data_IF_130853530573
#
_entry.id   IF_130853530573
#
_cell.length_a   1.000
_cell.length_b   1.000
_cell.length_c   1.000
_cell.angle_alpha   90.00
_cell.angle_beta   90.00
_cell.angle_gamma   90.00
#
_symmetry.space_group_name_H-M   'P 1'
#
loop_
_entity.id
_entity.type
_entity.pdbx_description
1 polymer ?
#
# COMPACT_ATOMS: atom_id res chain seq x y z
N UNK A 1 -20.67 20.47 5.86
CA UNK A 1 -18.97 19.59 6.30
C UNK A 1 -19.83 19.25 7.29
N UNK A 2 -18.62 17.52 6.69
CA UNK A 2 -18.42 16.57 7.92
C UNK A 2 -17.63 17.12 9.06
N UNK A 3 -18.17 17.29 10.25
CA UNK A 3 -17.05 17.17 11.43
C UNK A 3 -16.67 15.92 11.70
N UNK A 4 -15.42 15.93 12.37
CA UNK A 4 -14.76 14.00 12.49
C UNK A 4 -15.75 14.06 13.82
N UNK A 5 -16.53 12.63 14.15
CA UNK A 5 -16.87 12.14 15.50
C UNK A 5 -15.70 11.91 16.79
N UNK A 6 -14.26 11.36 16.24
CA UNK A 6 -13.63 11.28 17.24
C UNK A 6 -12.49 12.31 16.53
N UNK A 7 -11.73 12.60 17.29
CA UNK A 7 -10.76 14.05 17.73
C UNK A 7 -9.44 12.70 18.11
N UNK A 8 -9.42 12.25 17.44
CA UNK A 8 -7.81 11.62 17.58
C UNK A 8 -6.80 11.86 17.58
N UNK A 9 -5.43 11.79 18.43
CA UNK A 9 -3.92 12.33 18.00
C UNK A 9 -3.74 11.28 17.26
N UNK A 10 -2.23 11.78 16.62
CA UNK A 10 -2.05 11.03 15.75
C UNK A 10 -1.28 9.78 16.89
N UNK A 11 -0.89 10.20 17.66
CA UNK A 11 -0.58 8.74 18.92
C UNK A 11 -1.55 7.80 18.46
N UNK A 12 -2.77 8.37 18.86
CA UNK A 12 -3.75 7.52 18.98
C UNK A 12 -4.16 6.98 17.64
N UNK A 13 -3.77 7.26 16.36
CA UNK A 13 -4.28 6.75 15.11
C UNK A 13 -2.90 5.82 14.82
N UNK A 14 -1.99 5.81 15.16
CA UNK A 14 -1.10 5.18 15.21
C UNK A 14 -1.23 3.73 16.09
N UNK A 15 -1.57 3.58 16.79
CA UNK A 15 -1.75 2.64 17.78
C UNK A 15 -2.99 1.65 17.40
N UNK A 16 -4.29 2.54 17.15
CA UNK A 16 -5.55 2.10 16.07
C UNK A 16 -4.89 1.14 15.00
N UNK A 17 -3.96 1.85 14.10
CA UNK A 17 -3.15 1.22 13.01
C UNK A 17 -2.62 -0.23 13.25
N UNK A 18 -1.85 0.03 14.18
CA UNK A 18 -0.90 -1.48 14.94
C UNK A 18 -1.83 -2.52 15.20
N UNK A 19 -2.83 -2.27 15.97
CA UNK A 19 -3.93 -2.85 16.40
C UNK A 19 -4.86 -3.77 15.19
N UNK A 20 -4.82 -3.08 14.15
CA UNK A 20 -5.90 -3.53 13.12
C UNK A 20 -5.04 -3.53 11.78
N UNK A 21 -3.43 -4.27 12.10
CA UNK A 21 -2.90 -4.35 10.90
C UNK A 21 -3.01 -5.14 10.26
N UNK A 22 -3.05 -6.54 10.91
CA UNK A 22 -3.31 -7.81 10.02
C UNK A 22 -4.72 -7.87 9.11
N UNK A 23 -5.73 -7.10 9.46
CA UNK A 23 -7.29 -7.29 9.28
C UNK A 23 -7.39 -6.04 8.20
N UNK A 24 -6.45 -5.16 8.17
CA UNK A 24 -6.02 -4.45 7.24
C UNK A 24 -5.38 -4.78 5.67
N UNK A 25 -4.42 -5.59 5.97
CA UNK A 25 -3.34 -5.69 5.43
C UNK A 25 -4.12 -7.12 4.24
N UNK A 26 -4.66 -7.93 5.04
CA UNK A 26 -5.36 -9.13 4.62
C UNK A 26 -6.40 -8.00 3.74
N UNK A 27 -7.48 -7.79 3.86
CA UNK A 27 -8.34 -6.85 3.63
C UNK A 27 -7.80 -6.60 1.73
N UNK A 28 -6.88 -5.62 2.20
CA UNK A 28 -6.12 -4.84 1.07
C UNK A 28 -5.43 -5.86 -0.42
N UNK A 29 -5.34 -7.08 0.36
CA UNK A 29 -4.64 -8.59 -0.63
C UNK A 29 -5.40 -9.08 -0.91
N UNK A 30 -6.79 -8.95 -0.59
CA UNK A 30 -8.35 -9.46 -1.48
C UNK A 30 -8.07 -8.82 -2.58
N UNK A 31 -7.83 -7.34 -2.46
CA UNK A 31 -7.92 -6.29 -3.41
C UNK A 31 -6.95 -6.71 -5.05
N UNK A 32 -6.10 -7.33 -4.54
CA UNK A 32 -5.04 -7.58 -5.23
C UNK A 32 -4.71 -8.74 -5.60
N UNK A 33 -5.99 -9.66 -5.52
CA UNK A 33 -6.67 -11.13 -5.80
C UNK A 33 -5.67 -12.11 -5.48
N UNK A 34 -4.93 -11.72 -4.19
CA UNK A 34 -4.56 -13.16 -3.22
C UNK A 34 -5.09 -13.57 -2.51
N UNK A 35 -5.65 -14.98 -2.71
CA UNK A 35 -6.69 -15.53 -2.41
C UNK A 35 -5.95 -16.82 -1.11
N UNK A 36 -5.52 -16.16 0.14
CA UNK A 36 -5.22 -16.52 1.42
C UNK A 36 -6.53 -16.54 2.23
N UNK A 37 -6.14 -17.19 3.79
CA UNK A 37 -7.15 -17.21 4.68
C UNK A 37 -6.74 -16.09 5.43
N UNK A 38 -7.62 -15.52 6.20
CA UNK A 38 -7.38 -14.41 7.19
C UNK A 38 -5.78 -15.51 8.06
N UNK A 39 -6.39 -16.41 8.87
CA UNK A 39 -5.15 -17.22 9.59
C UNK A 39 -3.97 -17.23 9.19
N UNK A 40 -3.94 -17.43 7.32
CA UNK A 40 -2.88 -17.51 6.62
C UNK A 40 -2.14 -16.27 6.16
N UNK A 41 -2.78 -15.18 6.43
CA UNK A 41 -2.00 -13.47 6.64
C UNK A 41 -1.72 -13.17 8.04
N UNK A 42 -2.47 -13.81 8.55
CA UNK A 42 -1.62 -13.14 9.69
C UNK A 42 -0.50 -14.23 10.47
N UNK A 43 -0.32 -15.36 10.00
CA UNK A 43 0.91 -16.07 10.09
C UNK A 43 2.17 -15.35 9.44
N UNK A 44 1.88 -15.12 8.36
CA UNK A 44 2.85 -14.63 7.28
C UNK A 44 3.30 -13.16 7.55
N UNK A 45 2.51 -12.41 8.43
CA UNK A 45 2.74 -10.83 8.71
C UNK A 45 3.51 -11.37 9.80
N UNK A 46 3.00 -12.22 10.92
CA UNK A 46 3.80 -12.44 11.93
C UNK A 46 5.63 -13.06 12.25
N UNK A 47 5.47 -13.13 10.25
CA UNK A 47 7.08 -13.27 10.21
C UNK A 47 7.31 -14.84 9.85
N UNK A 48 6.05 -15.84 9.97
CA UNK A 48 6.17 -17.09 9.94
C UNK A 48 5.66 -17.83 8.69
N UNK A 49 6.64 -19.13 8.17
CA UNK A 49 6.01 -19.42 7.02
C UNK A 49 4.58 -19.94 6.68
N UNK A 50 4.18 -19.49 5.53
CA UNK A 50 3.24 -20.93 5.06
C UNK A 50 2.84 -22.06 4.35
N UNK A 51 2.60 -22.85 4.25
CA UNK A 51 2.75 -23.40 3.22
C UNK A 51 1.64 -23.83 2.19
N UNK A 52 1.91 -23.76 1.11
CA UNK A 52 0.41 -23.53 -0.02
C UNK A 52 0.00 -22.63 -0.48
N UNK A 53 1.05 -20.97 -0.10
CA UNK A 53 0.78 -20.14 -0.74
C UNK A 53 2.16 -20.00 -1.82
N UNK A 54 1.15 -19.62 -2.89
CA UNK A 54 2.34 -19.25 -4.20
C UNK A 54 3.32 -18.00 -3.74
N UNK A 55 4.42 -18.13 -4.41
CA UNK A 55 5.63 -16.58 -4.07
C UNK A 55 5.17 -15.52 -4.69
N UNK A 56 4.50 -15.12 -5.64
CA UNK A 56 3.24 -13.93 -5.98
C UNK A 56 2.56 -13.56 -4.43
N UNK A 57 1.69 -14.45 -4.18
CA UNK A 57 0.75 -13.94 -2.64
C UNK A 57 1.84 -13.43 -1.65
N UNK A 58 2.81 -14.34 -1.38
CA UNK A 58 3.67 -14.03 -0.47
C UNK A 58 4.64 -12.81 -0.72
N UNK A 59 5.03 -12.78 -1.52
CA UNK A 59 5.20 -11.19 -2.40
C UNK A 59 4.36 -10.23 -1.84
N UNK A 60 3.31 -9.99 -2.20
CA UNK A 60 2.27 -8.71 -1.88
C UNK A 60 1.73 -8.83 -0.80
N UNK A 61 1.74 -9.48 -0.24
CA UNK A 61 2.02 -9.51 1.57
C UNK A 61 2.62 -8.87 2.35
N UNK A 62 3.79 -9.42 1.86
CA UNK A 62 5.20 -8.83 2.36
C UNK A 62 5.35 -7.42 2.08
N UNK A 63 5.12 -6.68 1.06
CA UNK A 63 5.28 -5.65 -0.03
C UNK A 63 4.36 -4.85 1.36
N UNK A 64 3.12 -5.00 1.25
CA UNK A 64 2.05 -4.65 2.33
C UNK A 64 2.30 -4.10 3.57
N UNK A 65 2.61 -5.44 4.17
CA UNK A 65 3.28 -5.25 5.64
C UNK A 65 4.67 -4.26 5.84
N UNK A 66 5.74 -4.24 4.77
CA UNK A 66 7.07 -3.31 4.92
C UNK A 66 6.14 -1.75 4.22
N UNK A 67 5.54 -1.80 3.67
CA UNK A 67 4.56 -0.28 3.51
C UNK A 67 4.36 0.22 4.97
N UNK A 68 3.31 -0.78 5.33
CA UNK A 68 2.68 -0.09 6.49
C UNK A 68 3.63 0.24 7.68
N UNK A 69 5.42 -0.94 8.23
CA UNK A 69 5.73 -0.57 8.81
C UNK A 69 6.43 0.70 8.52
N UNK A 70 6.41 1.27 7.42
CA UNK A 70 7.21 2.51 7.05
C UNK A 70 6.49 3.43 7.18
N UNK A 71 4.89 3.18 6.55
CA UNK A 71 3.82 4.24 7.18
C UNK A 71 3.70 4.60 9.04
N UNK A 72 3.90 4.00 9.76
CA UNK A 72 3.20 3.86 10.71
C UNK A 72 5.18 3.99 11.81
N UNK A 73 5.88 3.97 10.85
CA UNK A 73 7.35 5.17 11.92
C UNK A 73 8.09 6.03 11.10
N UNK A 74 6.65 6.24 10.35
CA UNK A 74 7.69 7.91 9.84
C UNK A 74 6.95 9.24 10.23
N UNK A 75 7.63 10.06 10.33
CA UNK A 75 7.31 11.44 10.63
C UNK A 75 7.53 11.93 10.07
N UNK A 76 7.27 11.89 8.19
CA UNK A 76 7.70 12.44 7.37
C UNK A 76 6.19 13.37 7.12
N UNK A 77 6.21 14.03 6.54
CA UNK A 77 4.91 15.15 5.60
C UNK A 77 4.65 14.21 4.58
N UNK A 78 3.51 13.99 4.41
CA UNK A 78 2.22 13.39 3.03
C UNK A 78 2.63 14.21 1.99
N UNK A 79 3.77 14.19 1.07
CA UNK A 79 4.45 14.60 -0.03
C UNK A 79 4.40 13.76 -1.14
N UNK A 80 4.75 13.84 -2.35
CA UNK A 80 5.08 13.15 -3.32
C UNK A 80 6.16 12.57 -3.07
N UNK A 81 7.26 12.65 -2.54
CA UNK A 81 8.16 12.13 -2.19
C UNK A 81 7.73 11.03 -1.02
N UNK A 82 7.34 10.97 -0.28
CA UNK A 82 6.56 9.76 0.50
C UNK A 82 5.69 8.91 0.14
N UNK A 83 5.02 9.34 -0.44
CA UNK A 83 3.65 8.91 -2.10
C UNK A 83 4.69 7.98 -2.88
N UNK A 84 5.86 8.43 -3.59
CA UNK A 84 6.74 7.48 -4.22
C UNK A 84 7.50 6.23 -3.77
N UNK A 85 7.71 6.58 -2.03
CA UNK A 85 8.33 5.70 -0.97
C UNK A 85 7.73 4.55 -0.40
N UNK A 86 6.19 5.26 -0.31
CA UNK A 86 4.99 3.89 -0.13
C UNK A 86 5.18 3.22 -1.11
N UNK A 87 4.69 3.90 -2.22
CA UNK A 87 4.16 2.97 -3.92
C UNK A 87 5.49 1.81 -3.70
N UNK A 88 6.85 2.32 -3.27
CA UNK A 88 7.79 1.42 -3.83
C UNK A 88 7.82 0.33 -3.14
N UNK A 89 7.54 0.39 -1.54
CA UNK A 89 7.08 -1.12 -1.02
C UNK A 89 6.15 -1.96 -1.69
N UNK A 90 4.53 -1.20 -1.96
CA UNK A 90 3.51 -1.88 -2.17
C UNK A 90 3.69 -2.49 -3.90
N UNK A 91 5.00 -1.61 -4.87
CA UNK A 91 4.68 -2.68 -5.81
C UNK A 91 6.26 -3.12 -6.18
N UNK A 92 7.16 -3.21 -5.45
CA UNK A 92 8.20 -3.76 -5.23
C UNK A 92 8.43 -5.17 -5.64
N UNK A 93 9.07 -5.54 -6.60
CA UNK A 93 9.53 -6.55 -7.65
C UNK A 93 8.17 -7.17 -8.18
N UNK A 94 6.80 -6.49 -8.17
CA UNK A 94 5.38 -6.44 -9.20
C UNK A 94 5.10 -5.70 -9.95
N UNK A 95 6.00 -5.33 -10.61
CA UNK A 95 5.99 -4.02 -11.57
C UNK A 95 7.50 -3.72 -12.49
N UNK A 96 7.72 -3.45 -13.68
CA UNK A 96 8.87 -2.83 -14.48
C UNK A 96 9.90 -2.23 -13.52
N UNK A 97 8.35 -1.39 -12.79
CA UNK A 97 9.50 0.00 -12.03
C UNK A 97 8.59 0.07 -10.71
N UNK A 98 8.68 0.85 -10.02
CA UNK A 98 8.53 1.32 -8.53
C UNK A 98 8.94 2.43 -7.86
N UNK A 99 8.18 3.04 -7.27
CA UNK A 99 8.59 4.29 -6.21
C UNK A 99 8.93 5.39 -7.10
N UNK A 100 8.48 5.33 -8.54
CA UNK A 100 8.82 6.62 -9.36
C UNK A 100 7.57 6.92 -9.96
N UNK A 101 7.47 7.99 -10.79
CA UNK A 101 5.92 8.02 -11.68
C UNK A 101 6.27 7.52 -13.04
N UNK A 102 5.23 7.25 -13.37
CA UNK A 102 5.28 6.05 -14.55
C UNK A 102 5.56 7.15 -15.99
N UNK A 103 6.47 6.91 -16.60
CA UNK A 103 6.67 7.23 -18.09
C UNK A 103 5.80 6.85 -19.27
N UNK A 104 5.38 5.59 -19.01
CA UNK A 104 4.49 5.34 -20.15
C UNK A 104 2.84 5.11 -20.10
N UNK A 105 2.00 5.12 -20.96
CA UNK A 105 0.37 5.44 -21.05
C UNK A 105 0.19 4.28 -20.58
N UNK A 106 -0.95 4.30 -19.23
CA UNK A 106 -1.82 2.93 -18.88
C UNK A 106 -3.38 3.15 -19.23
N UNK A 107 -3.70 1.86 -19.63
CA UNK A 107 -5.40 2.12 -19.91
C UNK A 107 -6.05 0.83 -18.48
N UNK A 108 -7.56 1.21 -18.81
CA UNK A 108 -8.54 0.36 -17.69
C UNK A 108 -8.86 -0.45 -19.17
N UNK A 109 -8.55 -1.84 -19.02
CA UNK A 109 -9.75 -2.71 -20.41
C UNK A 109 -11.18 -2.75 -20.04
N UNK A 110 -11.89 -1.78 -21.40
CA UNK A 110 -13.06 -1.49 -21.55
C UNK A 110 -13.48 -0.15 -21.32
N UNK A 111 -12.14 0.60 -21.25
CA UNK A 111 -12.79 2.40 -21.20
C UNK A 111 -11.44 2.80 -21.88
N UNK A 112 -12.15 4.10 -22.89
CA UNK A 112 -11.06 4.46 -23.39
C UNK A 112 -10.31 5.30 -22.88
N UNK A 113 -10.82 5.68 -21.82
CA UNK A 113 -10.02 6.82 -21.10
C UNK A 113 -8.76 6.47 -20.90
N UNK A 114 -7.77 7.61 -20.87
CA UNK A 114 -6.12 7.32 -20.81
C UNK A 114 -6.10 8.73 -20.38
N UNK A 115 -5.05 8.19 -18.29
CA UNK A 115 -4.92 9.47 -17.93
C UNK A 115 -3.60 9.80 -18.69
N UNK A 116 -3.63 11.14 -18.40
CA UNK A 116 -2.45 12.05 -18.57
C UNK A 116 -0.99 11.12 -17.35
N UNK A 117 0.43 11.68 -18.32
CA UNK A 117 1.33 11.27 -17.91
C UNK A 117 1.90 12.51 -17.20
N UNK A 118 1.77 12.33 -15.09
CA UNK A 118 2.21 13.21 -14.60
C UNK A 118 3.82 13.73 -14.17
N UNK A 119 4.63 14.59 -14.64
CA UNK A 119 5.56 15.17 -14.81
C UNK A 119 5.47 15.69 -13.39
N UNK A 120 7.11 15.55 -12.79
CA UNK A 120 7.19 15.97 -11.16
C UNK A 120 7.05 17.96 -11.03
N UNK A 121 7.71 18.48 -12.26
CA UNK A 121 7.22 19.48 -12.10
C UNK A 121 5.59 20.58 -12.39
N UNK A 122 5.05 19.27 -13.04
CA UNK A 122 3.48 19.58 -12.85
C UNK A 122 2.91 19.77 -10.97
N UNK A 123 3.29 18.87 -10.53
CA UNK A 123 2.88 18.25 -8.90
C UNK A 123 3.31 19.40 -8.17
N UNK A 124 4.85 19.98 -8.67
CA UNK A 124 5.14 21.07 -7.28
C UNK A 124 4.75 22.40 -7.48
N UNK A 125 3.67 22.57 -8.19
CA UNK A 125 3.34 24.00 -8.49
C UNK A 125 1.86 24.06 -8.00
N UNK A 126 1.37 22.86 -7.01
CA UNK A 126 0.21 23.14 -6.90
C UNK A 126 0.23 23.69 -5.28
#
# INVERSE_FOLDING_TARGET
MLTDKFNLSLEQNRFLAKKNIVEVIHSMSRLENVNTTFPQSKTMIDGMSVSGISTHDMQVLLNLKNAWQFILSSDSQFDLAFACKVNGFVAYNESLAWGELRTGNVCISGVSFVPDILLKTRLNKR
#
